data_IF_468380404829
#
_entry.id   IF_468380404829
#
_cell.length_a   1.000
_cell.length_b   1.000
_cell.length_c   1.000
_cell.angle_alpha   90.00
_cell.angle_beta   90.00
_cell.angle_gamma   90.00
#
_symmetry.space_group_name_H-M   'P 1'
#
loop_
_entity.id
_entity.type
_entity.pdbx_description
1 polymer ?
#
# COMPACT_ATOMS: atom_id res chain seq x y z
N UNK A 1 42.07 7.45 24.79
CA UNK A 1 42.78 6.49 24.03
C UNK A 1 42.50 5.39 24.49
N UNK A 2 41.95 4.22 23.52
CA UNK A 2 42.18 2.82 23.99
C UNK A 2 43.49 2.36 23.90
N UNK A 3 43.94 1.79 24.95
CA UNK A 3 45.32 1.40 25.10
C UNK A 3 45.59 -0.11 23.96
N UNK A 4 46.57 0.29 23.44
CA UNK A 4 47.03 -0.56 22.23
C UNK A 4 47.12 -2.06 23.32
N UNK A 5 47.88 -2.25 24.14
CA UNK A 5 47.84 -3.32 24.88
C UNK A 5 47.27 -3.82 25.51
N UNK A 6 46.07 -3.32 25.46
CA UNK A 6 44.30 -3.93 26.33
C UNK A 6 43.56 -4.73 24.94
N UNK A 7 43.95 -3.72 23.73
CA UNK A 7 43.47 -4.65 22.50
C UNK A 7 44.51 -5.63 21.78
N UNK A 8 45.50 -5.56 21.53
CA UNK A 8 46.47 -6.93 22.08
C UNK A 8 46.17 -7.89 22.99
N UNK A 9 45.66 -7.99 23.94
CA UNK A 9 45.92 -8.69 25.35
C UNK A 9 44.23 -9.29 24.99
N UNK A 10 42.97 -8.71 24.27
CA UNK A 10 41.85 -9.37 23.85
C UNK A 10 41.94 -9.59 22.89
N UNK A 11 42.74 -9.60 21.47
CA UNK A 11 42.85 -10.88 20.89
C UNK A 11 43.57 -11.55 21.16
N UNK A 12 44.06 -12.08 21.89
CA UNK A 12 45.19 -13.44 22.19
C UNK A 12 44.37 -14.34 23.40
N UNK A 13 43.31 -13.65 23.67
CA UNK A 13 42.58 -14.53 24.84
C UNK A 13 41.24 -15.41 24.13
N UNK A 14 41.00 -14.64 22.68
CA UNK A 14 39.66 -15.82 21.69
C UNK A 14 40.14 -16.70 21.52
N UNK A 15 40.72 -17.23 22.02
CA UNK A 15 41.44 -19.03 21.99
C UNK A 15 40.61 -20.00 22.39
N UNK A 16 39.77 -20.14 21.92
CA UNK A 16 38.28 -21.14 22.62
C UNK A 16 39.29 -22.24 23.12
N UNK A 17 38.61 -22.80 24.29
CA UNK A 17 38.93 -24.27 25.12
C UNK A 17 38.68 -25.36 24.19
N UNK A 18 39.33 -25.84 23.71
CA UNK A 18 39.03 -27.58 22.94
C UNK A 18 38.16 -28.53 23.54
N UNK A 19 37.12 -29.23 23.31
CA UNK A 19 36.43 -30.28 23.73
C UNK A 19 37.49 -31.09 23.15
N UNK A 20 37.77 -32.49 23.80
CA UNK A 20 38.99 -33.06 23.41
C UNK A 20 38.08 -34.76 23.11
N UNK A 21 37.71 -34.25 21.90
CA UNK A 21 37.48 -35.83 21.20
C UNK A 21 36.82 -36.01 19.72
N UNK A 22 37.30 -36.19 18.82
CA UNK A 22 36.90 -36.59 17.06
C UNK A 22 36.39 -36.13 16.51
N UNK A 23 37.49 -36.83 15.69
CA UNK A 23 36.99 -36.46 13.83
C UNK A 23 37.74 -35.15 12.96
N UNK A 24 38.49 -35.77 12.41
CA UNK A 24 39.31 -34.25 11.19
C UNK A 24 38.04 -33.54 10.58
N UNK A 25 37.94 -32.58 10.95
CA UNK A 25 37.80 -31.21 9.71
C UNK A 25 39.21 -30.12 9.71
N UNK A 26 39.26 -30.29 8.51
CA UNK A 26 40.80 -29.12 8.13
C UNK A 26 39.81 -27.77 9.11
N UNK A 27 41.03 -27.31 9.63
CA UNK A 27 40.80 -25.58 10.01
C UNK A 27 40.66 -24.64 9.26
N UNK A 28 39.48 -24.22 8.77
CA UNK A 28 39.35 -23.14 8.03
C UNK A 28 40.48 -21.82 7.61
N UNK A 29 41.40 -21.67 6.85
CA UNK A 29 42.49 -21.24 6.83
C UNK A 29 42.19 -19.52 7.30
N UNK A 30 42.81 -19.68 8.24
CA UNK A 30 42.62 -18.13 9.03
C UNK A 30 42.71 -17.11 8.11
N UNK A 31 42.05 -16.35 7.87
CA UNK A 31 42.12 -15.08 7.01
C UNK A 31 42.96 -14.07 7.13
N UNK A 32 44.38 -14.35 6.87
CA UNK A 32 45.53 -13.11 7.23
C UNK A 32 44.60 -11.95 6.61
N UNK A 33 44.61 -10.75 7.70
CA UNK A 33 44.23 -9.74 7.10
C UNK A 33 45.98 -8.91 6.48
N UNK A 34 45.17 -8.22 5.45
CA UNK A 34 46.29 -8.23 4.74
C UNK A 34 46.34 -6.42 5.59
N UNK A 35 48.04 -6.13 4.99
CA UNK A 35 48.74 -4.75 5.43
C UNK A 35 47.94 -3.87 5.56
N UNK A 36 47.27 -2.79 5.78
CA UNK A 36 46.25 -1.78 5.13
C UNK A 36 47.05 -0.68 4.42
N UNK A 37 46.66 -0.75 3.14
CA UNK A 37 47.12 0.12 2.17
C UNK A 37 46.39 1.53 2.28
N UNK A 38 46.72 2.65 2.83
CA UNK A 38 45.74 3.90 2.60
C UNK A 38 45.16 4.18 0.82
N UNK A 39 46.05 4.15 0.24
CA UNK A 39 46.39 4.22 -0.90
C UNK A 39 45.09 3.59 -1.71
N UNK A 40 45.42 2.73 -1.93
CA UNK A 40 44.34 1.50 -2.47
C UNK A 40 42.88 1.75 -1.61
N UNK A 41 42.87 1.69 -0.40
CA UNK A 41 41.66 2.34 0.21
C UNK A 41 40.95 3.55 -0.29
N UNK A 42 41.91 4.54 -0.26
CA UNK A 42 41.42 5.91 -1.11
C UNK A 42 40.76 5.78 -2.45
N UNK A 43 41.34 4.94 -3.34
CA UNK A 43 41.07 4.97 -4.40
C UNK A 43 39.90 4.03 -4.52
N UNK A 44 39.35 3.21 -3.73
CA UNK A 44 38.70 2.29 -3.85
C UNK A 44 37.14 3.01 -3.27
N UNK A 45 37.24 3.85 -2.19
CA UNK A 45 36.52 4.79 -1.48
C UNK A 45 35.61 5.65 -2.64
N UNK A 46 36.71 5.87 -3.84
CA UNK A 46 36.36 6.90 -4.96
C UNK A 46 35.62 6.14 -5.55
N UNK A 47 35.58 5.04 -6.33
CA UNK A 47 35.36 3.82 -6.73
C UNK A 47 33.76 4.06 -5.99
N UNK A 48 33.52 3.70 -5.29
CA UNK A 48 32.51 3.24 -4.78
C UNK A 48 31.70 4.56 -4.49
N UNK A 49 32.28 5.99 -4.60
CA UNK A 49 31.18 7.37 -4.70
C UNK A 49 30.93 7.48 -5.73
N UNK A 50 31.94 7.08 -6.70
CA UNK A 50 31.42 6.83 -8.57
C UNK A 50 30.38 5.99 -8.84
N UNK A 51 30.31 5.11 -7.84
CA UNK A 51 29.06 3.86 -8.15
C UNK A 51 27.60 4.51 -7.64
N UNK A 52 27.97 5.12 -6.37
CA UNK A 52 27.01 5.61 -5.60
C UNK A 52 25.78 6.57 -6.18
N UNK A 53 26.93 7.25 -6.78
CA UNK A 53 26.48 8.67 -7.48
C UNK A 53 25.33 8.24 -8.98
N UNK A 54 26.03 6.60 -9.36
CA UNK A 54 25.43 6.49 -10.70
C UNK A 54 23.87 5.75 -10.64
N UNK A 55 24.37 4.99 -9.67
CA UNK A 55 22.70 4.35 -9.47
C UNK A 55 21.68 5.47 -8.50
N UNK A 56 21.98 6.09 -7.63
CA UNK A 56 21.04 7.24 -7.51
C UNK A 56 20.82 8.14 -8.67
N UNK A 57 21.30 8.31 -9.64
CA UNK A 57 21.24 8.94 -11.28
C UNK A 57 20.60 7.89 -11.87
N UNK A 58 21.00 6.98 -12.38
CA UNK A 58 20.02 5.80 -12.42
C UNK A 58 18.45 5.59 -12.15
N UNK A 59 18.22 5.81 -10.86
CA UNK A 59 16.88 5.46 -9.90
C UNK A 59 16.25 6.31 -9.93
N UNK A 60 16.91 7.60 -10.09
CA UNK A 60 15.63 8.45 -10.58
C UNK A 60 15.47 9.04 -11.93
N UNK A 61 16.09 8.60 -13.05
CA UNK A 61 15.81 8.48 -14.29
C UNK A 61 15.21 7.35 -14.39
N UNK A 62 15.09 6.48 -13.76
CA UNK A 62 14.10 5.20 -14.10
C UNK A 62 12.28 5.70 -13.27
N UNK A 63 12.95 6.05 -12.56
CA UNK A 63 11.43 6.57 -11.80
C UNK A 63 10.71 7.88 -12.58
N UNK A 64 11.44 8.39 -13.17
CA UNK A 64 11.13 9.60 -14.07
C UNK A 64 10.21 8.49 -15.39
N UNK A 65 10.95 8.06 -15.84
CA UNK A 65 10.57 7.13 -17.19
C UNK A 65 9.41 6.80 -16.49
N UNK A 66 9.24 6.06 -15.34
CA UNK A 66 7.79 5.33 -14.64
C UNK A 66 6.71 5.63 -14.76
N UNK A 67 7.01 7.03 -14.21
CA UNK A 67 5.90 8.13 -13.96
C UNK A 67 5.53 8.62 -15.25
N UNK A 68 6.14 9.03 -16.29
CA UNK A 68 5.93 10.16 -17.13
C UNK A 68 5.92 9.41 -18.56
N UNK A 69 6.50 8.45 -18.74
CA UNK A 69 6.57 7.41 -20.51
C UNK A 69 5.46 6.17 -19.99
N UNK A 70 6.17 5.35 -18.86
CA UNK A 70 5.49 3.97 -18.89
C UNK A 70 3.50 3.91 -18.22
N UNK A 71 3.58 4.84 -17.23
CA UNK A 71 2.42 4.58 -16.77
C UNK A 71 1.42 5.38 -17.62
N UNK A 72 1.52 6.64 -18.33
CA UNK A 72 0.55 6.59 -19.51
C UNK A 72 0.92 5.86 -20.33
N UNK A 73 1.31 5.14 -20.80
CA UNK A 73 1.48 3.98 -22.04
C UNK A 73 0.90 2.69 -21.63
N UNK A 74 0.77 2.63 -20.88
CA UNK A 74 0.08 1.27 -20.14
C UNK A 74 -1.16 1.36 -19.90
N UNK A 75 -2.30 0.83 -20.47
CA UNK A 75 -3.39 0.86 -19.78
C UNK A 75 -3.32 -1.12 -19.16
N UNK A 76 -2.31 -1.35 -18.61
CA UNK A 76 -1.67 -2.51 -18.19
C UNK A 76 -1.35 -3.44 -16.15
N UNK A 77 -1.30 -4.29 -16.20
CA UNK A 77 -1.36 -4.62 -14.95
C UNK A 77 -0.02 -3.79 -13.96
N UNK A 78 -0.18 -3.08 -13.07
CA UNK A 78 0.30 -2.31 -12.34
C UNK A 78 2.03 -3.57 -11.85
N UNK A 79 1.81 -4.59 -11.81
CA UNK A 79 2.72 -5.27 -11.14
C UNK A 79 3.96 -5.11 -12.03
N UNK A 80 3.80 -5.41 -13.43
CA UNK A 80 4.75 -5.08 -14.81
C UNK A 80 5.96 -3.96 -14.37
N UNK A 81 5.50 -2.68 -13.61
CA UNK A 81 6.10 -1.75 -13.94
C UNK A 81 6.93 -1.88 -12.94
N UNK A 82 6.49 -2.45 -11.71
CA UNK A 82 7.36 -2.74 -10.55
C UNK A 82 8.58 -3.79 -10.80
N UNK A 83 8.31 -4.66 -11.80
CA UNK A 83 9.04 -5.94 -12.11
C UNK A 83 10.62 -5.13 -12.74
N UNK A 84 10.21 -4.13 -13.63
CA UNK A 84 11.61 -4.13 -14.52
C UNK A 84 12.53 -2.64 -14.12
N UNK A 85 12.51 -2.08 -12.57
CA UNK A 85 13.80 -1.71 -11.96
C UNK A 85 14.12 -3.10 -11.35
N UNK A 86 13.48 -4.20 -10.81
CA UNK A 86 14.52 -5.63 -10.50
C UNK A 86 15.10 -6.00 -10.93
N UNK A 87 14.91 -5.91 -12.49
CA UNK A 87 15.23 -6.91 -13.49
C UNK A 87 16.62 -5.71 -13.94
N UNK A 88 16.21 -4.15 -13.92
CA UNK A 88 17.64 -3.10 -14.37
C UNK A 88 19.15 -3.72 -13.35
N UNK A 89 18.83 -4.52 -12.14
CA UNK A 89 19.58 -4.62 -11.34
C UNK A 89 20.83 -5.06 -11.67
N UNK A 90 20.23 -5.95 -12.21
CA UNK A 90 21.36 -7.36 -13.27
C UNK A 90 22.19 -6.76 -14.68
N UNK A 91 21.79 -5.54 -14.71
CA UNK A 91 22.44 -5.02 -15.61
C UNK A 91 23.23 -3.56 -15.63
N UNK A 92 23.56 -3.82 -13.25
CA UNK A 92 24.63 -2.15 -13.04
C UNK A 92 25.87 -2.26 -13.62
N UNK A 93 26.39 -4.07 -13.49
CA UNK A 93 27.60 -4.04 -13.99
C UNK A 93 28.14 -3.38 -14.91
N UNK A 94 27.12 -3.44 -16.08
CA UNK A 94 27.60 -3.00 -17.44
C UNK A 94 27.55 -1.89 -17.49
N UNK A 95 26.55 -1.50 -16.98
CA UNK A 95 26.68 0.00 -16.76
C UNK A 95 27.51 0.81 -16.62
N UNK A 96 28.08 0.13 -14.92
CA UNK A 96 29.08 0.80 -14.86
C UNK A 96 30.76 0.34 -15.11
N UNK A 97 30.66 -0.42 -15.99
CA UNK A 97 31.74 -0.93 -17.27
C UNK A 97 31.50 0.33 -18.20
N UNK A 98 30.55 1.14 -18.17
CA UNK A 98 30.05 1.32 -19.99
C UNK A 98 30.65 3.25 -19.19
N UNK A 99 30.19 3.49 -18.33
CA UNK A 99 30.05 4.85 -17.98
C UNK A 99 31.19 5.15 -16.62
N UNK A 100 31.72 3.93 -16.21
CA UNK A 100 32.58 4.67 -15.31
C UNK A 100 34.38 4.13 -15.76
N UNK A 101 35.39 5.37 -15.81
CA UNK A 101 36.27 5.10 -16.03
C UNK A 101 37.10 3.43 -15.32
N UNK A 102 37.82 2.99 -16.42
CA UNK A 102 38.30 1.48 -16.48
C UNK A 102 39.17 1.58 -14.63
N UNK A 103 40.14 2.60 -14.88
CA UNK A 103 40.40 3.03 -13.42
C UNK A 103 39.47 2.01 -12.06
N UNK A 104 38.49 3.00 -12.42
CA UNK A 104 37.66 2.89 -10.98
C UNK A 104 36.83 1.66 -11.30
N UNK A 105 36.54 0.97 -12.66
CA UNK A 105 35.36 0.30 -12.35
C UNK A 105 35.96 -0.92 -12.65
N UNK A 106 37.38 -1.56 -12.70
CA UNK A 106 38.01 -2.76 -12.04
C UNK A 106 37.58 -2.93 -10.82
N UNK A 107 37.64 -1.95 -10.00
CA UNK A 107 37.48 -2.12 -8.70
C UNK A 107 36.04 -2.44 -8.51
N UNK A 108 34.77 -2.86 -9.05
CA UNK A 108 33.58 -3.18 -9.07
C UNK A 108 33.86 -4.72 -8.44
N UNK A 109 33.48 -4.88 -7.58
CA UNK A 109 32.69 -6.65 -7.47
C UNK A 109 31.97 -6.88 -6.78
N UNK A 110 31.06 -8.45 -6.74
CA UNK A 110 29.72 -8.79 -6.37
C UNK A 110 29.33 -7.97 -5.39
N UNK A 111 30.00 -7.60 -4.44
CA UNK A 111 29.91 -6.65 -2.88
C UNK A 111 29.34 -5.54 -3.09
N UNK A 112 30.18 -5.17 -3.90
CA UNK A 112 29.70 -3.90 -4.48
C UNK A 112 28.43 -3.29 -5.41
N UNK A 113 28.27 -4.68 -6.38
CA UNK A 113 27.04 -5.03 -7.04
C UNK A 113 25.68 -5.28 -6.11
N UNK A 114 25.75 -5.89 -5.15
CA UNK A 114 25.07 -5.90 -4.35
C UNK A 114 24.56 -4.75 -3.35
N UNK A 115 25.23 -3.58 -3.04
CA UNK A 115 25.40 -2.65 -2.27
C UNK A 115 24.43 -2.10 -2.92
N UNK A 116 25.01 -1.47 -4.50
CA UNK A 116 24.41 -0.85 -5.14
C UNK A 116 23.36 -0.75 -6.08
N UNK A 117 23.22 -1.92 -6.04
CA UNK A 117 21.40 -2.73 -6.39
C UNK A 117 20.35 -2.29 -5.26
N UNK A 118 20.83 -2.58 -4.21
CA UNK A 118 19.87 -1.91 -2.95
C UNK A 118 19.92 -0.37 -3.21
N UNK A 119 20.82 0.21 -3.30
CA UNK A 119 20.50 1.71 -3.16
C UNK A 119 19.77 2.14 -4.86
N UNK A 120 20.15 1.73 -5.44
CA UNK A 120 19.29 1.56 -7.03
C UNK A 120 17.60 1.35 -6.67
N UNK A 121 17.47 0.17 -5.83
CA UNK A 121 16.48 -0.10 -5.63
C UNK A 121 15.57 0.90 -4.80
N UNK A 122 15.93 1.17 -3.39
CA UNK A 122 15.65 2.29 -2.71
C UNK A 122 15.18 3.63 -3.36
N UNK A 123 16.34 3.99 -4.28
CA UNK A 123 16.33 5.12 -4.43
C UNK A 123 15.01 5.15 -5.66
N UNK A 124 14.58 4.39 -6.19
CA UNK A 124 13.50 3.94 -7.40
C UNK A 124 12.22 4.24 -6.45
N UNK A 125 12.05 3.54 -5.46
CA UNK A 125 10.90 2.92 -4.27
C UNK A 125 10.62 4.28 -4.31
N UNK A 126 11.84 5.40 -3.62
CA UNK A 126 12.06 6.55 -3.20
C UNK A 126 11.28 7.21 -3.58
N UNK A 127 11.74 7.86 -5.28
CA UNK A 127 10.99 8.42 -6.03
C UNK A 127 9.55 8.15 -6.89
N UNK A 128 9.41 6.69 -6.51
CA UNK A 128 8.13 6.45 -7.04
C UNK A 128 7.06 6.83 -6.12
N UNK A 129 7.45 6.42 -5.27
CA UNK A 129 6.34 7.33 -4.02
C UNK A 129 6.11 8.47 -4.10
N UNK A 130 7.26 9.42 -4.00
CA UNK A 130 7.03 10.34 -3.88
C UNK A 130 6.31 11.06 -5.30
N UNK A 131 6.66 10.40 -6.83
CA UNK A 131 5.84 11.00 -7.68
C UNK A 131 4.37 10.30 -7.84
N UNK A 132 4.16 9.53 -7.13
CA UNK A 132 2.74 9.01 -7.23
C UNK A 132 1.46 9.33 -6.19
N UNK A 133 2.31 9.75 -4.87
CA UNK A 133 1.29 10.44 -3.91
C UNK A 133 1.02 11.63 -3.56
N UNK A 134 0.10 12.19 -3.02
CA UNK A 134 0.42 13.61 -2.10
C UNK A 134 1.89 14.09 -1.85
N UNK A 135 1.84 15.44 -2.23
CA UNK A 135 0.96 16.11 -3.10
C UNK A 135 2.03 16.32 -4.81
N UNK A 136 2.13 15.41 -4.69
CA UNK A 136 2.44 15.25 -6.52
C UNK A 136 1.85 14.67 -7.28
N UNK A 137 1.02 13.97 -6.90
CA UNK A 137 0.42 13.39 -7.68
C UNK A 137 -0.50 12.53 -7.28
N UNK A 138 -2.19 11.92 -7.52
CA UNK A 138 -2.92 11.18 -7.19
C UNK A 138 -2.97 10.06 -8.21
N UNK A 139 -2.82 9.11 -7.50
CA UNK A 139 -3.13 7.53 -7.87
C UNK A 139 -4.41 6.75 -7.55
N UNK A 140 -4.50 6.66 -6.26
CA UNK A 140 -5.31 5.79 -5.59
C UNK A 140 -6.57 6.74 -5.73
N UNK A 141 -7.64 5.77 -5.97
CA UNK A 141 -8.88 5.97 -6.68
C UNK A 141 -9.50 6.08 -5.00
N UNK A 142 -10.69 6.84 -5.05
CA UNK A 142 -11.63 7.24 -3.52
C UNK A 142 -12.13 5.65 -3.81
N UNK A 143 -12.14 5.59 -2.08
CA UNK A 143 -12.63 4.12 -1.05
C UNK A 143 -13.26 4.82 -0.34
N UNK A 144 -14.47 3.56 0.41
CA UNK A 144 -14.99 3.10 1.03
C UNK A 144 -14.07 3.27 2.38
N UNK A 145 -14.26 4.30 3.51
CA UNK A 145 -13.54 4.49 4.62
C UNK A 145 -13.27 2.84 5.47
N UNK A 146 -14.74 2.21 5.83
CA UNK A 146 -14.50 1.00 6.53
C UNK A 146 -15.78 -0.22 6.06
N UNK A 147 -15.86 0.36 5.11
CA UNK A 147 -17.00 -0.63 4.12
C UNK A 147 -18.55 0.40 4.37
N UNK A 148 -19.32 -0.74 4.99
CA UNK A 148 -20.93 0.12 5.12
C UNK A 148 -21.29 -0.56 6.19
N UNK A 149 -22.51 0.33 7.33
CA UNK A 149 -23.39 -0.04 8.27
C UNK A 149 -24.87 0.42 8.35
N UNK A 150 -25.30 0.02 8.98
CA UNK A 150 -26.67 0.40 9.02
C UNK A 150 -27.52 1.03 10.61
N UNK A 151 -28.12 2.10 10.72
CA UNK A 151 -28.35 2.84 11.95
C UNK A 151 -29.49 1.67 12.77
N UNK A 152 -29.12 1.85 13.88
CA UNK A 152 -30.32 0.77 14.99
C UNK A 152 -31.33 1.32 14.49
N UNK A 153 -32.25 0.64 14.14
CA UNK A 153 -33.55 0.42 14.14
C UNK A 153 -34.69 -0.47 14.60
N UNK A 154 -35.72 0.08 15.08
CA UNK A 154 -37.06 -0.98 15.74
C UNK A 154 -36.68 -2.30 15.11
N UNK A 155 -36.37 -3.51 15.92
CA UNK A 155 -36.74 -4.77 15.09
C UNK A 155 -35.35 -5.11 15.02
N UNK A 156 -34.26 -4.88 14.77
CA UNK A 156 -32.92 -5.60 14.59
C UNK A 156 -32.69 -6.08 15.81
N UNK A 157 -32.62 -7.39 16.28
CA UNK A 157 -32.15 -7.92 17.52
C UNK A 157 -30.59 -8.23 17.45
N UNK A 158 -29.87 -8.85 16.13
CA UNK A 158 -28.95 -9.11 16.11
C UNK A 158 -27.80 -8.36 15.01
N UNK A 159 -27.03 -7.66 15.08
CA UNK A 159 -26.24 -7.18 13.73
C UNK A 159 -24.48 -8.01 13.24
N UNK A 160 -24.36 -8.41 12.47
CA UNK A 160 -23.10 -9.15 11.93
C UNK A 160 -22.63 -8.77 10.69
N UNK A 161 -21.62 -8.23 10.99
CA UNK A 161 -20.50 -8.09 9.84
C UNK A 161 -19.42 -8.96 9.32
N UNK A 162 -19.47 -9.49 8.00
CA UNK A 162 -17.81 -10.70 7.81
C UNK A 162 -17.47 -10.59 6.04
N UNK A 163 -16.58 -9.91 6.28
CA UNK A 163 -15.60 -10.09 4.65
C UNK A 163 -17.12 -9.45 3.80
N UNK A 164 -17.99 -8.46 4.22
CA UNK A 164 -18.88 -7.43 2.52
C UNK A 164 -20.12 -8.04 2.99
N UNK A 165 -20.55 -8.98 3.77
CA UNK A 165 -21.44 -9.53 3.77
C UNK A 165 -22.39 -8.77 5.17
N UNK A 166 -23.35 -7.63 5.52
CA UNK A 166 -23.68 -7.46 6.81
C UNK A 166 -25.45 -8.42 6.82
N UNK A 167 -25.05 -8.84 7.62
CA UNK A 167 -26.53 -10.31 8.48
C UNK A 167 -27.13 -9.12 9.55
N UNK A 168 -28.33 -9.12 9.22
CA UNK A 168 -29.08 -8.64 10.49
C UNK A 168 -30.40 -9.13 10.52
N UNK A 169 -30.22 -9.99 11.59
CA UNK A 169 -31.85 -10.71 12.56
C UNK A 169 -32.62 -9.78 13.14
N UNK A 170 -33.75 -10.21 12.61
CA UNK A 170 -35.01 -9.65 12.81
C UNK A 170 -35.96 -9.89 13.35
N UNK A 171 -36.62 -9.33 14.43
CA UNK A 171 -38.18 -10.02 14.69
C UNK A 171 -39.51 -9.80 14.40
N UNK A 172 -39.08 -9.27 13.21
CA UNK A 172 -40.87 -8.43 12.30
C UNK A 172 -39.76 -8.85 11.15
N UNK A 173 -41.27 -9.16 9.93
CA UNK A 173 -41.11 -9.13 8.66
C UNK A 173 -40.27 -8.47 7.77
N UNK A 174 -40.61 -7.17 8.35
CA UNK A 174 -40.01 -5.94 7.66
C UNK A 174 -39.41 -5.11 8.70
N UNK A 175 -38.57 -4.17 8.28
CA UNK A 175 -37.94 -2.75 8.61
C UNK A 175 -37.51 -1.82 7.80
N UNK A 176 -37.48 -0.80 8.10
CA UNK A 176 -37.03 0.50 7.83
C UNK A 176 -35.13 0.44 7.71
N UNK A 177 -34.91 0.60 6.84
CA UNK A 177 -33.32 0.65 7.18
C UNK A 177 -32.52 1.55 6.45
N UNK A 178 -31.75 2.03 7.35
CA UNK A 178 -31.02 3.50 6.92
C UNK A 178 -29.59 3.11 6.63
N UNK A 179 -29.07 2.67 5.52
CA UNK A 179 -27.29 2.62 4.83
C UNK A 179 -26.45 4.00 5.34
N UNK A 180 -25.84 3.61 6.11
CA UNK A 180 -24.21 4.43 6.05
C UNK A 180 -23.17 3.83 5.67
N UNK A 181 -22.46 5.18 5.22
CA UNK A 181 -21.08 4.56 4.38
C UNK A 181 -19.82 5.92 4.34
N UNK A 182 -19.18 5.83 4.25
CA UNK A 182 -17.70 6.77 4.49
C UNK A 182 -17.22 7.22 3.20
N UNK A 183 -17.01 8.02 2.31
CA UNK A 183 -16.17 8.29 1.67
C UNK A 183 -14.72 8.67 2.02
N UNK A 184 -13.64 8.07 1.51
CA UNK A 184 -12.42 8.70 1.65
C UNK A 184 -11.45 8.57 0.61
N UNK A 185 -10.85 9.52 0.36
CA UNK A 185 -9.83 9.93 -0.45
C UNK A 185 -8.65 10.75 0.09
N UNK A 186 -7.37 10.42 -0.37
CA UNK A 186 -5.99 10.75 -0.22
C UNK A 186 -6.03 12.49 -0.04
N UNK A 187 -6.29 12.86 -1.42
CA UNK A 187 -6.31 14.15 -1.71
C UNK A 187 -7.71 15.25 -1.50
N UNK A 188 -8.89 14.22 -2.17
CA UNK A 188 -10.23 15.40 -2.45
C UNK A 188 -11.39 14.27 -2.17
N UNK A 189 -12.13 13.83 -0.88
CA UNK A 189 -12.93 12.77 -1.02
C UNK A 189 -14.33 13.70 -1.07
N UNK A 190 -14.60 15.09 -1.48
CA UNK A 190 -15.25 15.47 -1.59
C UNK A 190 -16.00 15.75 -3.23
N UNK A 191 -14.52 15.66 -4.01
CA UNK A 191 -14.44 15.72 -5.62
C UNK A 191 -14.65 14.55 -5.93
N UNK A 192 -14.88 13.35 -5.47
CA UNK A 192 -15.11 11.80 -5.86
C UNK A 192 -16.43 11.61 -6.48
N UNK A 193 -16.46 11.03 -7.60
CA UNK A 193 -17.98 10.82 -8.01
C UNK A 193 -18.22 9.47 -7.46
N UNK A 194 -19.07 9.40 -7.82
CA UNK A 194 -20.35 8.18 -7.08
C UNK A 194 -21.45 7.60 -7.74
N UNK A 195 -21.61 6.22 -7.61
CA UNK A 195 -22.75 6.02 -8.23
C UNK A 195 -22.76 4.84 -6.52
N UNK A 196 -24.23 5.13 -6.51
CA UNK A 196 -24.72 3.68 -5.21
C UNK A 196 -25.93 3.50 -5.70
N UNK A 197 -26.21 2.29 -6.02
CA UNK A 197 -27.45 1.22 -6.37
C UNK A 197 -27.99 0.15 -5.42
N UNK A 198 -28.85 0.03 -5.03
CA UNK A 198 -29.80 -1.33 -4.09
C UNK A 198 -29.96 -2.37 -5.33
N UNK A 199 -29.73 -3.92 -5.37
CA UNK A 199 -30.11 -4.65 -6.61
C UNK A 199 -31.12 -5.94 -5.44
N UNK A 200 -31.99 -6.70 -6.05
CA UNK A 200 -32.85 -7.18 -5.59
C UNK A 200 -33.17 -8.46 -6.37
N UNK A 201 -32.76 -9.87 -6.19
CA UNK A 201 -33.09 -11.03 -7.21
C UNK A 201 -32.20 -10.45 -8.65
N UNK A 202 -30.92 -9.48 -8.49
CA UNK A 202 -30.45 -9.20 -10.07
C UNK A 202 -31.14 -8.19 -10.48
N UNK A 203 -32.02 -7.30 -10.26
CA UNK A 203 -32.67 -6.50 -10.69
C UNK A 203 -32.84 -5.40 -9.84
N UNK A 204 -32.23 -4.18 -10.80
CA UNK A 204 -31.63 -2.58 -9.95
C UNK A 204 -33.09 -2.45 -9.42
N UNK A 205 -33.28 -2.13 -8.00
CA UNK A 205 -34.19 -1.77 -7.10
C UNK A 205 -34.47 -0.45 -6.59
N UNK A 206 -33.36 0.12 -6.56
CA UNK A 206 -32.94 1.57 -6.32
C UNK A 206 -31.82 2.43 -6.51
N UNK A 207 -31.29 3.53 -7.16
CA UNK A 207 -30.56 4.24 -7.18
C UNK A 207 -30.73 5.63 -6.57
N UNK A 208 -29.46 5.17 -5.17
CA UNK A 208 -29.38 6.26 -3.99
C UNK A 208 -28.49 7.71 -4.54
N UNK A 209 -27.71 7.64 -5.22
CA UNK A 209 -26.70 8.63 -5.10
C UNK A 209 -26.39 8.26 -6.69
N UNK A 210 -25.97 9.58 -7.02
CA UNK A 210 -24.85 9.68 -8.49
C UNK A 210 -24.59 11.04 -8.64
N UNK A 211 -23.27 11.38 -8.93
CA UNK A 211 -22.84 12.15 -8.90
C UNK A 211 -21.48 12.83 -8.13
N UNK A 212 -21.07 13.56 -7.85
CA UNK A 212 -19.82 14.03 -6.54
C UNK A 212 -20.44 13.96 -5.22
N UNK A 213 -19.35 13.67 -4.50
CA UNK A 213 -19.82 13.43 -3.37
C UNK A 213 -20.43 14.37 -2.46
N UNK A 214 -19.34 16.03 -2.58
CA UNK A 214 -19.85 17.11 -2.06
C UNK A 214 -21.98 17.54 -2.70
N UNK A 215 -22.13 17.37 -3.70
CA UNK A 215 -23.40 17.29 -4.23
C UNK A 215 -24.52 16.58 -2.91
N UNK A 216 -24.20 15.39 -2.72
CA UNK A 216 -24.74 14.80 -1.53
C UNK A 216 -25.33 15.00 -0.60
N UNK A 217 -25.54 16.50 -0.39
CA UNK A 217 -25.69 17.23 0.52
C UNK A 217 -26.96 16.76 1.86
N UNK A 218 -28.18 15.92 1.47
CA UNK A 218 -29.12 15.85 2.00
C UNK A 218 -28.18 14.53 2.30
N UNK A 219 -27.39 13.53 1.86
CA UNK A 219 -26.85 12.19 2.50
C UNK A 219 -26.04 12.63 3.62
N UNK A 220 -25.31 13.39 3.28
CA UNK A 220 -24.40 13.90 4.52
C UNK A 220 -24.75 14.49 5.47
N UNK A 221 -25.72 15.34 5.48
CA UNK A 221 -27.37 15.99 6.81
C UNK A 221 -27.69 14.80 7.50
N UNK A 222 -28.33 13.24 6.88
CA UNK A 222 -28.50 12.20 7.10
C UNK A 222 -27.72 11.73 8.14
N UNK A 223 -26.64 11.72 7.59
CA UNK A 223 -25.62 11.33 8.23
C UNK A 223 -25.08 11.82 9.61
N UNK A 224 -25.33 12.62 10.26
CA UNK A 224 -24.74 13.52 10.85
C UNK A 224 -26.34 13.17 11.81
N UNK A 225 -27.27 13.07 11.25
CA UNK A 225 -28.71 12.96 12.07
C UNK A 225 -28.64 11.63 12.84
N UNK A 226 -28.31 10.35 11.75
CA UNK A 226 -27.74 9.27 12.55
C UNK A 226 -26.81 8.99 13.23
N UNK A 227 -25.75 10.10 13.61
CA UNK A 227 -24.66 9.68 14.00
C UNK A 227 -24.66 9.16 15.45
N UNK A 228 -23.86 8.03 15.73
CA UNK A 228 -23.91 7.48 16.88
C UNK A 228 -24.80 6.65 17.50
N UNK A 229 -25.38 6.63 16.31
CA UNK A 229 -26.59 5.41 16.04
C UNK A 229 -26.18 3.98 15.35
N UNK A 230 -25.22 4.12 14.47
CA UNK A 230 -24.65 3.28 13.64
C UNK A 230 -24.30 2.20 14.58
N UNK A 231 -24.80 0.84 13.98
CA UNK A 231 -24.42 -0.74 14.45
C UNK A 231 -23.13 -1.27 15.00
N UNK A 232 -22.09 -0.56 13.86
CA UNK A 232 -20.79 -0.80 14.22
C UNK A 232 -20.24 0.13 14.88
N UNK A 233 -20.72 0.68 15.17
CA UNK A 233 -20.40 2.49 15.54
C UNK A 233 -19.55 3.21 14.75
N UNK A 234 -18.56 4.10 15.33
CA UNK A 234 -17.82 5.07 14.67
C UNK A 234 -17.46 4.18 13.27
N UNK A 235 -17.35 3.36 12.93
CA UNK A 235 -16.02 2.49 12.02
C UNK A 235 -16.87 3.27 10.12
N UNK A 236 -17.94 4.05 10.29
CA UNK A 236 -18.59 4.14 8.90
C UNK A 236 -17.36 5.22 8.36
N UNK A 237 -17.36 6.32 9.25
CA UNK A 237 -16.56 7.43 8.71
C UNK A 237 -15.59 7.62 10.26
N UNK A 238 -14.38 6.70 10.10
CA UNK A 238 -13.64 7.48 11.52
C UNK A 238 -12.66 8.45 11.41
N UNK A 239 -12.56 8.99 10.37
CA UNK A 239 -11.62 10.17 10.19
C UNK A 239 -12.18 11.34 9.88
N UNK A 240 -11.88 12.77 10.25
CA UNK A 240 -12.46 13.65 10.25
C UNK A 240 -12.55 14.47 8.63
N UNK A 241 -11.59 13.70 7.51
CA UNK A 241 -11.42 14.06 6.69
C UNK A 241 -12.38 13.21 5.52
N UNK A 242 -12.64 12.17 5.97
CA UNK A 242 -13.53 10.84 5.71
C UNK A 242 -15.27 11.88 5.62
N UNK A 243 -16.09 11.75 3.84
CA UNK A 243 -17.32 11.94 3.76
C UNK A 243 -18.36 11.57 4.04
N UNK A 244 -19.04 11.06 5.39
CA UNK A 244 -19.99 10.37 5.67
C UNK A 244 -21.52 10.48 5.52
N UNK A 245 -22.07 9.63 4.87
CA UNK A 245 -23.41 9.65 4.10
C UNK A 245 -24.48 8.83 4.26
N UNK A 246 -25.57 8.85 4.46
CA UNK A 246 -26.02 8.01 5.05
C UNK A 246 -27.84 7.84 3.96
N UNK A 247 -28.04 7.27 3.58
CA UNK A 247 -29.06 6.89 2.65
C UNK A 247 -30.25 5.73 3.25
N UNK A 248 -31.78 6.00 3.18
CA UNK A 248 -32.89 5.75 3.28
C UNK A 248 -33.07 4.69 2.19
N UNK A 249 -33.19 3.26 2.41
CA UNK A 249 -33.58 2.48 1.68
C UNK A 249 -35.22 1.86 1.65
N UNK A 250 -35.83 2.72 2.52
CA UNK A 250 -36.89 2.54 2.93
C UNK A 250 -37.42 0.91 4.03
N UNK A 251 -38.55 0.50 3.54
CA UNK A 251 -39.20 -0.71 4.19
C UNK A 251 -38.62 -1.76 3.44
N UNK A 252 -37.66 -2.54 3.61
CA UNK A 252 -36.80 -3.53 3.87
C UNK A 252 -37.60 -4.91 4.21
N UNK A 253 -38.32 -5.88 3.13
CA UNK A 253 -38.42 -7.27 3.46
C UNK A 253 -37.40 -8.25 4.10
N UNK A 254 -37.30 -9.34 4.85
CA UNK A 254 -36.61 -10.09 5.30
C UNK A 254 -36.03 -11.11 3.72
N UNK A 255 -35.42 -10.88 3.04
CA UNK A 255 -34.30 -11.28 1.95
C UNK A 255 -32.85 -10.97 2.16
N UNK A 256 -32.04 -11.10 0.24
CA UNK A 256 -30.91 -10.41 0.57
C UNK A 256 -31.31 -9.64 -0.61
N UNK A 257 -30.16 -8.48 -0.06
CA UNK A 257 -29.85 -6.96 -1.25
C UNK A 257 -28.35 -7.50 -1.16
N UNK A 258 -28.34 -6.49 -2.50
CA UNK A 258 -27.08 -6.30 -2.93
C UNK A 258 -26.58 -4.70 -3.30
N UNK A 259 -25.44 -3.87 -2.79
CA UNK A 259 -25.27 -2.68 -2.20
C UNK A 259 -23.97 -2.87 -3.59
N UNK A 260 -24.06 -2.08 -4.83
CA UNK A 260 -23.09 -1.65 -5.39
C UNK A 260 -22.49 -0.37 -5.54
N UNK A 261 -21.09 -0.07 -5.10
CA UNK A 261 -20.86 1.29 -5.07
C UNK A 261 -19.64 1.17 -5.40
N UNK A 262 -19.72 2.24 -6.72
CA UNK A 262 -18.75 2.29 -7.87
C UNK A 262 -18.34 4.05 -7.07
N UNK A 263 -16.89 4.19 -7.38
CA UNK A 263 -16.25 5.32 -7.09
C UNK A 263 -15.51 5.63 -8.08
N UNK A 264 -15.43 7.03 -8.55
CA UNK A 264 -14.11 7.52 -9.45
C UNK A 264 -13.83 9.26 -9.63
N UNK A 265 -12.75 9.38 -9.62
CA UNK A 265 -12.57 10.62 -10.36
C UNK A 265 -11.11 10.54 -11.60
N UNK A 266 -11.05 12.21 -11.90
CA UNK A 266 -10.15 11.95 -13.18
C UNK A 266 -8.61 11.60 -12.27
N UNK A 267 -7.52 10.57 -12.94
CA UNK A 267 -6.85 10.52 -12.36
C UNK A 267 -5.15 10.89 -13.33
N UNK A 268 -4.09 11.15 -12.44
CA UNK A 268 -2.68 11.31 -13.24
C UNK A 268 -2.13 10.54 -12.63
N UNK A 269 -1.34 9.20 -13.39
CA UNK A 269 -1.39 9.31 -14.91
C UNK A 269 -2.31 8.51 -15.72
N UNK A 270 -3.03 7.92 -14.75
CA UNK A 270 -4.30 7.46 -15.68
C UNK A 270 -5.61 8.06 -15.82
N UNK A 271 -6.11 7.91 -17.13
CA UNK A 271 -7.22 8.76 -17.41
C UNK A 271 -8.89 8.89 -15.99
N UNK A 272 -8.54 7.52 -15.51
CA UNK A 272 -9.72 7.40 -14.61
C UNK A 272 -9.11 6.91 -13.40
N UNK A 273 -9.07 7.19 -11.67
CA UNK A 273 -8.66 6.15 -10.81
C UNK A 273 -10.20 5.61 -10.48
N UNK A 274 -10.71 4.50 -10.83
CA UNK A 274 -11.80 3.67 -10.28
C UNK A 274 -11.90 2.70 -9.23
N UNK A 275 -12.93 2.39 -8.34
CA UNK A 275 -13.07 1.79 -7.49
C UNK A 275 -14.86 1.20 -7.07
N UNK A 276 -14.86 -0.13 -7.41
CA UNK A 276 -16.17 -0.57 -7.03
C UNK A 276 -15.96 -1.63 -6.52
N UNK A 277 -17.21 -1.47 -5.76
CA UNK A 277 -17.03 -3.07 -4.65
C UNK A 277 -18.96 -3.35 -4.95
N UNK A 278 -18.85 -4.60 -4.51
CA UNK A 278 -20.61 -4.90 -3.98
C UNK A 278 -20.51 -5.78 -2.76
N UNK A 279 -21.77 -5.07 -1.86
CA UNK A 279 -21.52 -5.36 -0.40
C UNK A 279 -22.85 -6.75 -0.49
N UNK A 280 -23.40 -7.39 0.32
CA UNK A 280 -24.41 -8.04 0.26
C UNK A 280 -24.72 -7.24 1.89
N UNK A 281 -26.17 -7.12 1.67
CA UNK A 281 -27.04 -7.02 3.28
C UNK A 281 -28.07 -8.13 2.88
N UNK A 282 -28.13 -8.53 4.39
CA UNK A 282 -29.03 -10.08 4.08
C UNK A 282 -30.02 -10.21 5.41
N UNK A 283 -30.74 -9.73 5.17
CA UNK A 283 -32.13 -9.79 6.29
C UNK A 283 -32.72 -10.86 6.48
N UNK A 284 -32.69 -11.08 7.89
CA UNK A 284 -33.40 -12.72 8.30
C UNK A 284 -33.98 -12.82 9.85
N UNK A 285 -35.03 -13.56 9.46
CA UNK A 285 -35.97 -13.79 10.79
C UNK A 285 -35.62 -14.39 11.92
N UNK A 286 -35.06 -14.09 12.92
CA UNK A 286 -34.30 -14.20 14.17
C UNK A 286 -35.07 -15.85 14.79
N UNK A 287 -34.21 -16.86 14.89
CA UNK A 287 -35.26 -18.15 15.17
C UNK A 287 -35.50 -18.20 16.54
N UNK A 288 -35.62 -16.86 17.46
CA UNK A 288 -35.82 -16.99 19.03
C UNK A 288 -37.32 -16.82 19.22
N UNK A 289 -37.97 -18.37 19.36
CA UNK A 289 -39.20 -18.07 19.90
C UNK A 289 -39.33 -18.27 21.48
#
# INVERSE_FOLDING_TARGET
>A
MVDVDSALRASAYSGKKRPKGGGGKEDKPSRKLEPFDPVAAYEKEKADAYSMWLVIILGLSVGLIMRYVLMPTLDGPETILWLIPVLLITTLPTIHKLVIPNKYSNLYDKGNWFRSGFLFFFTFIAISFILSNPPLADIAPPTLADGIDVADTEGIVESQWKGGTYTLELNQTEIDVILGLGIRDNVDAEGANMIVTVWKYGELEQSLANGTAIEQTQAQADFDAFNGTWLRGNKVAPHSQDIGMAFDLGTLSVNEYKIRIHLWEDGDPWDVNEWEREYTLKLVMSSTA
#
